data_IF_228970548088
#
_entry.id   IF_228970548088
#
_cell.length_a   1.000
_cell.length_b   1.000
_cell.length_c   1.000
_cell.angle_alpha   90.00
_cell.angle_beta   90.00
_cell.angle_gamma   90.00
#
_symmetry.space_group_name_H-M   'P 1'
#
loop_
_entity.id
_entity.type
_entity.pdbx_description
1 polymer ?
#
# COMPACT_ATOMS: atom_id res chain seq x y z
N UNK A 1 12.04 -6.40 11.86
CA UNK A 1 11.76 -5.92 10.73
C UNK A 1 11.03 -6.37 9.20
N UNK A 2 10.52 -5.80 8.60
CA UNK A 2 10.64 -6.90 6.71
C UNK A 2 10.53 -6.08 6.25
N UNK A 3 11.50 -6.08 5.09
CA UNK A 3 11.59 -5.57 3.85
C UNK A 3 11.03 -6.06 2.94
N UNK A 4 10.59 -5.13 1.47
CA UNK A 4 10.19 -5.63 0.30
C UNK A 4 10.82 -4.67 -0.85
N UNK A 5 10.72 -5.19 -1.93
CA UNK A 5 10.81 -4.22 -3.32
C UNK A 5 10.08 -4.95 -3.86
N UNK A 6 9.29 -3.49 -4.15
CA UNK A 6 8.00 -2.85 -5.25
C UNK A 6 8.81 -2.66 -6.93
N UNK A 7 8.17 -3.28 -7.82
CA UNK A 7 8.12 -3.02 -9.02
C UNK A 7 7.02 -2.60 -9.45
N UNK A 8 6.76 -1.47 -9.87
CA UNK A 8 5.68 -1.37 -10.56
C UNK A 8 5.92 -2.04 -12.21
N UNK A 9 4.58 -2.53 -12.98
CA UNK A 9 4.31 -3.27 -14.11
C UNK A 9 4.70 -2.48 -14.97
N UNK A 10 4.98 -2.42 -15.82
CA UNK A 10 5.66 -1.80 -17.36
C UNK A 10 4.57 -1.52 -18.22
N UNK A 11 3.17 -2.01 -18.39
CA UNK A 11 2.14 -1.60 -19.08
C UNK A 11 1.14 -2.13 -18.38
N UNK A 12 0.28 -1.20 -17.68
CA UNK A 12 -1.24 -1.29 -17.20
C UNK A 12 -2.16 -1.54 -18.13
N UNK A 13 -2.30 -0.32 -19.14
CA UNK A 13 -3.00 -0.08 -20.37
C UNK A 13 -3.97 0.65 -19.95
N UNK A 14 -5.68 0.86 -19.75
CA UNK A 14 -6.56 1.43 -19.06
C UNK A 14 -6.65 1.19 -17.55
N UNK A 15 -6.04 -0.05 -16.97
CA UNK A 15 -6.05 -0.17 -15.57
C UNK A 15 -5.22 0.94 -14.81
N UNK A 16 -5.65 0.78 -13.47
CA UNK A 16 -5.19 1.05 -12.51
C UNK A 16 -3.52 0.25 -12.16
N UNK A 17 -2.66 0.81 -12.02
CA UNK A 17 -1.32 0.58 -12.01
C UNK A 17 -1.17 -0.54 -11.20
N UNK A 18 -0.19 -1.77 -11.76
CA UNK A 18 -0.14 -3.11 -11.54
C UNK A 18 1.57 -3.21 -10.36
N UNK A 19 1.05 -3.79 -9.45
CA UNK A 19 2.64 -3.83 -8.58
C UNK A 19 3.00 -5.39 -8.43
N UNK A 20 4.61 -5.66 -8.74
CA UNK A 20 4.88 -7.11 -8.31
C UNK A 20 5.45 -6.93 -6.96
N UNK A 21 5.88 -7.35 -5.61
CA UNK A 21 6.44 -7.00 -4.47
C UNK A 21 7.34 -8.26 -4.09
N UNK A 22 8.75 -8.19 -4.17
CA UNK A 22 9.48 -9.14 -3.57
C UNK A 22 9.74 -8.80 -2.16
N UNK A 23 10.69 -10.21 -1.81
CA UNK A 23 11.62 -10.39 -0.80
C UNK A 23 12.65 -9.26 -0.78
N UNK A 24 13.22 -8.52 -0.09
CA UNK A 24 14.77 -8.45 -0.22
C UNK A 24 15.93 -8.43 -0.99
N UNK A 25 15.71 -9.64 -1.47
CA UNK A 25 16.61 -9.92 -2.46
C UNK A 25 16.07 -9.81 -3.86
N UNK A 26 14.95 -10.09 -4.30
CA UNK A 26 14.19 -9.53 -5.39
C UNK A 26 14.06 -10.57 -5.93
N UNK A 27 14.41 -12.49 -5.22
CA UNK A 27 14.34 -13.29 -5.95
C UNK A 27 12.87 -13.93 -5.94
N UNK A 28 12.39 -13.64 -4.57
CA UNK A 28 10.97 -14.37 -4.39
C UNK A 28 9.92 -13.43 -4.16
N UNK A 29 8.74 -14.05 -5.49
CA UNK A 29 7.65 -13.16 -5.10
C UNK A 29 7.02 -12.94 -3.73
N UNK A 30 6.57 -12.22 -3.10
CA UNK A 30 5.72 -12.49 -1.99
C UNK A 30 4.25 -11.96 -2.07
N UNK A 31 4.38 -10.90 -3.20
CA UNK A 31 2.69 -10.90 -3.18
C UNK A 31 2.96 -9.71 -4.63
N UNK A 32 1.40 -9.77 -5.04
CA UNK A 32 0.93 -9.02 -5.97
C UNK A 32 -0.17 -7.93 -5.76
N UNK A 33 -0.06 -6.83 -6.61
CA UNK A 33 -1.41 -5.89 -6.29
C UNK A 33 -1.82 -6.13 -7.87
N UNK A 34 -3.34 -6.58 -8.22
CA UNK A 34 -3.36 -6.59 -9.69
C UNK A 34 -5.15 -5.33 -9.29
N UNK A 35 -5.52 -5.40 -10.48
CA UNK A 35 -6.41 -4.26 -10.86
C UNK A 35 -7.16 -5.10 -11.99
N UNK A 36 -8.62 -4.65 -11.49
CA UNK A 36 -9.68 -5.32 -12.29
C UNK A 36 -10.51 -4.01 -13.15
N UNK A 37 -10.64 -4.59 -14.11
CA UNK A 37 -11.36 -3.83 -15.06
C UNK A 37 -13.33 -3.73 -14.45
N UNK A 38 -13.46 -2.63 -13.97
CA UNK A 38 -14.58 -2.20 -13.33
C UNK A 38 -15.14 -0.61 -13.00
N UNK A 39 -16.07 -0.18 -13.53
CA UNK A 39 -16.37 1.04 -13.24
C UNK A 39 -16.37 1.79 -11.99
N UNK A 40 -16.11 0.52 -11.16
CA UNK A 40 -15.01 0.90 -9.80
C UNK A 40 -13.70 0.40 -9.81
N UNK A 41 -12.32 1.20 -9.77
CA UNK A 41 -11.30 0.64 -9.63
C UNK A 41 -10.91 -0.19 -8.07
N UNK A 42 -11.01 -1.87 -8.77
CA UNK A 42 -11.00 -2.43 -7.97
C UNK A 42 -9.76 -3.20 -7.83
N UNK A 43 -8.98 -3.05 -6.39
CA UNK A 43 -7.65 -3.32 -6.30
C UNK A 43 -7.52 -4.73 -5.83
N UNK A 44 -6.84 -5.41 -5.91
CA UNK A 44 -6.71 -7.00 -4.77
C UNK A 44 -5.15 -7.25 -4.65
N UNK A 45 -4.94 -7.36 -3.20
CA UNK A 45 -3.79 -8.39 -3.24
C UNK A 45 -3.31 -9.42 -2.51
N UNK A 46 -2.27 -10.30 -4.28
CA UNK A 46 -2.27 -11.32 -4.00
C UNK A 46 -1.34 -12.10 -3.18
N UNK A 47 -1.55 -12.75 -2.43
CA UNK A 47 0.11 -13.70 -1.60
C UNK A 47 0.51 -14.63 -2.16
N UNK A 48 1.57 -14.79 -2.57
CA UNK A 48 2.45 -15.91 -3.10
C UNK A 48 2.97 -16.93 -1.85
N UNK A 49 3.69 -18.28 -2.19
CA UNK A 49 3.37 -19.17 -3.50
C UNK A 49 1.88 -19.18 -3.69
N UNK A 50 0.87 -19.39 -2.58
CA UNK A 50 -0.47 -19.79 -2.78
C UNK A 50 -1.17 -19.05 -3.54
N UNK A 51 -1.31 -18.05 -3.76
CA UNK A 51 -1.96 -16.91 -4.85
C UNK A 51 -3.24 -16.88 -4.18
N UNK A 52 -3.18 -16.21 -2.57
CA UNK A 52 -4.50 -16.16 -1.91
C UNK A 52 -4.83 -14.45 -2.14
N UNK A 53 -5.92 -14.47 -2.18
CA UNK A 53 -6.28 -12.93 -2.20
C UNK A 53 -6.23 -12.78 -0.59
N UNK A 54 -5.83 -11.46 0.09
CA UNK A 54 -5.63 -11.18 1.46
C UNK A 54 -5.59 -9.52 1.64
N UNK A 55 -6.07 -9.09 0.49
CA UNK A 55 -6.70 -7.49 0.93
C UNK A 55 -7.41 -7.35 -0.70
N UNK A 56 -8.26 -6.87 -0.34
CA UNK A 56 -8.96 -5.80 -1.67
C UNK A 56 -9.25 -4.51 -1.17
N UNK A 57 -9.14 -3.56 -2.36
CA UNK A 57 -9.35 -1.91 -1.56
C UNK A 57 -10.36 -1.57 -2.73
N UNK A 58 -11.04 -0.72 -3.22
CA UNK A 58 -12.33 0.04 -3.73
C UNK A 58 -12.58 1.49 -3.35
N UNK A 59 -11.92 1.54 -4.89
CA UNK A 59 -11.95 3.35 -4.66
C UNK A 59 -13.00 4.15 -4.95
N UNK A 60 -13.49 4.98 -4.11
CA UNK A 60 -14.84 5.82 -4.71
C UNK A 60 -13.80 7.21 -5.58
N UNK A 61 -14.39 7.04 -6.48
CA UNK A 61 -14.30 7.97 -7.60
C UNK A 61 -14.86 9.20 -7.53
N UNK A 62 -13.89 10.64 -6.27
CA UNK A 62 -14.47 11.58 -6.77
C UNK A 62 -13.53 12.79 -6.86
N UNK A 63 -14.09 13.61 -7.86
CA UNK A 63 -12.69 14.51 -8.39
C UNK A 63 -12.02 15.56 -7.67
N UNK A 64 -12.60 15.14 -5.90
CA UNK A 64 -11.56 16.20 -5.05
C UNK A 64 -11.48 15.43 -3.70
N UNK A 65 -11.73 14.33 -3.31
CA UNK A 65 -11.42 13.87 -2.27
C UNK A 65 -11.01 12.20 -3.04
N UNK A 66 -10.09 11.80 -2.55
CA UNK A 66 -9.46 10.44 -2.68
C UNK A 66 -10.05 9.55 -1.09
N UNK A 67 -10.72 8.74 -1.78
CA UNK A 67 -11.29 8.01 -0.66
C UNK A 67 -11.33 6.46 -1.15
N UNK A 68 -11.19 5.68 -0.52
CA UNK A 68 -11.06 3.96 -0.87
C UNK A 68 -11.73 3.13 0.40
N UNK A 69 -12.64 2.24 0.51
CA UNK A 69 -12.68 0.84 1.09
C UNK A 69 -11.71 -0.73 1.04
N UNK A 70 -11.25 -0.46 2.27
CA UNK A 70 -10.76 -1.82 2.00
C UNK A 70 -11.16 -2.89 2.92
N UNK A 71 -10.60 -4.07 2.82
CA UNK A 71 -10.84 -5.52 3.27
C UNK A 71 -9.66 -6.64 3.32
N UNK A 72 -9.09 -6.51 4.48
CA UNK A 72 -7.94 -7.54 4.59
C UNK A 72 -7.65 -8.44 5.81
N UNK A 73 -7.46 -9.58 5.02
CA UNK A 73 -7.57 -11.04 5.89
C UNK A 73 -6.82 -11.15 6.76
N UNK A 74 -7.03 -10.82 8.47
CA UNK A 74 -6.39 -11.24 9.15
C UNK A 74 -5.70 -12.73 9.62
N UNK A 75 -4.54 -13.46 8.97
CA UNK A 75 -4.51 -14.34 9.15
C UNK A 75 -4.13 -14.94 10.67
N UNK A 76 -4.35 -14.04 11.71
CA UNK A 76 -4.09 -13.95 13.04
C UNK A 76 -5.20 -14.47 13.48
N UNK A 77 -6.29 -13.87 13.04
CA UNK A 77 -7.70 -14.17 13.32
C UNK A 77 -8.43 -14.89 12.70
N UNK A 78 -7.76 -15.47 11.53
CA UNK A 78 -8.83 -16.13 10.61
C UNK A 78 -10.05 -15.65 10.10
N UNK A 79 -9.64 -14.09 9.84
CA UNK A 79 -11.02 -13.14 9.47
C UNK A 79 -10.57 -11.75 9.05
N UNK A 80 -11.46 -11.75 7.82
CA UNK A 80 -11.46 -10.17 7.22
C UNK A 80 -12.09 -9.07 7.98
N UNK A 81 -11.13 -7.79 7.85
CA UNK A 81 -11.39 -7.11 8.80
C UNK A 81 -11.49 -5.78 7.56
N UNK A 82 -12.51 -4.57 7.83
CA UNK A 82 -12.61 -3.52 6.86
C UNK A 82 -11.68 -2.85 7.36
N UNK A 83 -11.55 -1.38 6.50
CA UNK A 83 -10.82 -0.30 6.74
C UNK A 83 -11.10 0.81 5.64
N UNK A 84 -10.67 1.63 6.10
CA UNK A 84 -10.83 2.80 4.59
C UNK A 84 -9.60 3.56 4.53
N UNK A 85 -9.61 4.42 3.86
CA UNK A 85 -8.48 5.39 3.56
C UNK A 85 -9.11 6.89 2.73
N UNK A 86 -8.81 7.63 3.39
CA UNK A 86 -9.23 9.09 3.17
C UNK A 86 -7.86 9.98 2.66
N UNK A 87 -7.55 10.68 1.56
CA UNK A 87 -6.98 11.85 1.30
C UNK A 87 -6.87 13.43 2.02
N UNK A 88 -6.02 13.92 2.36
CA UNK A 88 -6.47 14.84 3.32
C UNK A 88 -5.24 15.74 2.36
N UNK A 89 -5.61 16.66 1.53
CA UNK A 89 -5.09 17.95 0.99
C UNK A 89 -3.71 18.89 1.63
N UNK A 90 -2.97 18.72 1.88
CA UNK A 90 -2.25 19.73 2.17
C UNK A 90 -1.14 20.46 0.98
N UNK A 91 -0.77 21.84 1.53
CA UNK A 91 -0.11 22.60 0.76
C UNK A 91 1.25 22.19 -0.04
N UNK A 92 1.68 20.94 0.69
CA UNK A 92 3.30 20.90 0.30
C UNK A 92 3.36 19.22 0.72
N UNK A 93 2.37 18.51 0.61
CA UNK A 93 1.99 17.25 0.09
C UNK A 93 0.68 16.25 0.00
N UNK A 94 0.64 14.82 0.07
CA UNK A 94 -0.62 14.41 -0.01
C UNK A 94 -0.12 13.14 1.60
N UNK A 95 -1.48 13.70 2.20
CA UNK A 95 -1.59 12.84 3.15
C UNK A 95 -3.08 11.97 3.39
N UNK A 96 -2.67 10.55 3.72
CA UNK A 96 -3.69 9.91 3.94
C UNK A 96 -3.80 9.10 5.35
N UNK A 97 -5.34 9.59 5.72
CA UNK A 97 -5.37 8.91 7.03
C UNK A 97 -5.79 6.94 6.73
N UNK A 98 -5.24 6.32 7.19
CA UNK A 98 -5.65 4.84 7.27
C UNK A 98 -6.56 4.69 8.39
N UNK A 99 -8.20 4.04 8.33
CA UNK A 99 -8.42 3.65 9.28
C UNK A 99 -8.58 2.07 9.27
N UNK A 100 -8.17 1.21 10.14
CA UNK A 100 -8.48 -0.10 10.56
C UNK A 100 -8.46 -0.82 11.74
N UNK A 101 -10.06 -0.85 11.80
CA UNK A 101 -10.16 -1.83 13.69
C UNK A 101 -10.04 -0.79 14.21
N UNK A 102 -9.81 -1.11 14.96
CA UNK A 102 -9.37 0.25 16.20
C UNK A 102 -7.91 1.62 16.01
N UNK A 103 -7.04 1.11 14.80
CA UNK A 103 -5.95 1.82 14.63
C UNK A 103 -6.49 3.12 13.78
N UNK A 104 -5.48 4.09 14.06
CA UNK A 104 -5.94 5.21 12.72
C UNK A 104 -4.28 5.58 13.06
N UNK A 105 -4.15 5.47 11.08
CA UNK A 105 -2.48 5.82 10.99
C UNK A 105 -2.70 7.05 9.97
N UNK A 106 -1.33 7.28 9.88
CA UNK A 106 -1.05 8.51 9.32
C UNK A 106 -0.39 8.37 8.54
N UNK A 107 -0.59 8.32 7.05
CA UNK A 107 0.91 8.14 5.83
C UNK A 107 1.07 9.11 5.29
N UNK A 108 2.17 10.25 5.45
CA UNK A 108 2.58 11.16 4.83
C UNK A 108 3.88 10.70 3.79
N UNK A 109 3.47 11.87 2.95
CA UNK A 109 4.36 11.66 1.57
C UNK A 109 5.26 13.36 1.50
N UNK A 110 6.35 13.10 1.40
CA UNK A 110 7.26 13.93 1.52
C UNK A 110 7.89 13.86 0.25
N UNK A 111 7.68 15.01 -0.71
CA UNK A 111 7.83 15.20 -2.44
C UNK A 111 9.10 15.22 -2.67
N UNK A 112 9.87 16.17 -1.43
CA UNK A 112 11.60 16.68 -1.84
C UNK A 112 12.32 14.99 -2.04
N UNK A 113 11.94 14.38 -1.17
CA UNK A 113 12.39 13.14 -0.45
C UNK A 113 12.40 11.72 -1.19
N UNK A 114 10.88 11.62 -1.95
CA UNK A 114 10.30 10.64 -2.30
C UNK A 114 10.15 9.50 -1.36
N UNK A 115 9.73 9.78 -0.23
CA UNK A 115 9.45 9.01 0.61
C UNK A 115 8.11 8.73 1.29
N UNK A 116 7.47 7.93 1.64
CA UNK A 116 6.21 7.80 2.34
C UNK A 116 6.31 7.16 3.33
N UNK A 117 5.82 7.98 4.75
CA UNK A 117 6.30 7.14 6.10
C UNK A 117 4.70 6.43 6.70
N UNK A 118 4.58 5.57 7.08
CA UNK A 118 3.29 5.32 7.52
C UNK A 118 3.59 5.68 9.04
N UNK A 119 2.91 6.25 10.21
CA UNK A 119 2.87 6.20 11.35
C UNK A 119 1.77 5.78 11.95
N UNK A 120 2.01 5.51 13.33
CA UNK A 120 0.93 5.01 14.34
C UNK A 120 0.45 6.50 15.40
N UNK A 121 -0.99 7.08 14.84
CA UNK A 121 -1.15 8.46 15.34
C UNK A 121 -1.88 8.39 16.71
N UNK A 122 -1.56 6.87 17.57
CA UNK A 122 -2.49 6.70 18.77
C UNK A 122 -1.20 6.26 19.84
N UNK A 123 -0.06 6.04 19.05
CA UNK A 123 1.04 5.46 19.77
C UNK A 123 2.59 6.79 19.45
N UNK A 124 2.00 7.84 19.95
CA UNK A 124 3.04 9.20 19.89
C UNK A 124 3.77 9.36 18.58
N UNK A 125 3.01 8.91 17.13
CA UNK A 125 3.65 9.30 16.01
C UNK A 125 4.89 8.18 15.64
N UNK A 126 4.39 6.73 16.14
CA UNK A 126 5.73 5.40 16.66
C UNK A 126 5.53 5.59 14.55
N UNK A 127 6.86 5.04 13.97
CA UNK A 127 7.04 5.23 12.49
C UNK A 127 6.60 3.40 12.36
N UNK A 128 5.19 2.88 11.15
CA UNK A 128 5.31 1.64 11.33
C UNK A 128 6.12 1.20 9.98
N UNK A 129 5.82 1.90 9.17
CA UNK A 129 6.55 1.41 7.90
C UNK A 129 7.04 2.92 6.99
N UNK A 130 7.92 2.54 5.82
CA UNK A 130 8.02 3.30 5.05
C UNK A 130 8.65 2.92 3.34
N UNK A 131 8.30 3.58 2.88
CA UNK A 131 8.49 3.84 1.23
C UNK A 131 9.03 4.64 0.92
N UNK A 132 10.48 4.51 0.15
CA UNK A 132 11.47 4.96 -0.48
C UNK A 132 11.11 4.93 -2.53
N UNK A 133 11.10 5.77 -2.98
CA UNK A 133 11.43 5.21 -4.20
C UNK A 133 12.74 5.57 -4.86
N UNK A 134 13.23 4.58 -5.75
CA UNK A 134 14.75 4.02 -5.95
C UNK A 134 14.56 5.05 -7.14
N UNK A 135 14.85 6.35 -7.22
CA UNK A 135 15.62 6.98 -8.19
C UNK A 135 16.63 6.37 -9.27
N UNK A 136 16.45 5.55 -9.89
CA UNK A 136 17.54 5.18 -10.98
C UNK A 136 17.34 5.97 -12.51
N UNK A 137 18.76 6.54 -12.25
CA UNK A 137 18.78 7.38 -13.76
C UNK A 137 18.76 7.45 -15.39
N UNK A 138 18.22 5.14 -15.49
CA UNK A 138 18.00 5.00 -16.61
C UNK A 138 17.07 4.00 -16.87
N UNK A 139 15.72 3.45 -16.25
CA UNK A 139 15.08 2.39 -16.13
C UNK A 139 13.59 3.07 -16.11
N UNK A 140 13.10 3.35 -16.67
CA UNK A 140 11.17 3.28 -17.37
C UNK A 140 10.42 2.65 -15.86
N UNK A 141 11.29 2.00 -15.13
CA UNK A 141 10.11 1.16 -14.03
C UNK A 141 10.90 1.61 -12.55
N UNK A 142 9.54 1.98 -12.50
CA UNK A 142 9.55 2.50 -11.01
C UNK A 142 9.92 1.02 -9.70
N UNK A 143 10.69 1.83 -8.79
CA UNK A 143 11.44 0.64 -8.18
C UNK A 143 10.98 1.56 -6.54
N UNK A 144 10.61 0.69 -5.62
CA UNK A 144 10.15 1.43 -4.50
C UNK A 144 10.83 0.63 -3.24
N UNK A 145 11.38 0.93 -2.42
CA UNK A 145 11.65 -0.03 -0.78
C UNK A 145 11.05 0.15 -0.20
N UNK A 146 10.31 -0.90 0.66
CA UNK A 146 9.53 -0.87 1.38
C UNK A 146 10.05 -1.62 2.61
N UNK A 147 9.99 -0.90 4.12
CA UNK A 147 10.38 -1.18 5.09
C UNK A 147 9.26 -1.46 6.51
N UNK A 148 8.83 -2.52 7.12
CA UNK A 148 8.12 -2.32 7.70
C UNK A 148 8.54 -3.00 9.52
N UNK A 149 8.58 -2.02 10.22
CA UNK A 149 8.92 -1.75 11.57
C UNK A 149 7.85 -2.62 12.20
N UNK A 150 6.39 -2.20 11.93
CA UNK A 150 5.82 -3.23 13.39
C UNK A 150 5.41 -4.31 12.73
N UNK A 151 4.86 -5.40 13.77
CA UNK A 151 4.32 -6.85 13.87
C UNK A 151 2.41 -6.40 14.10
N UNK A 152 2.60 -5.63 14.70
CA UNK A 152 0.94 -5.21 14.71
C UNK A 152 0.34 -5.73 13.84
N UNK A 153 0.34 -5.05 12.53
CA UNK A 153 -0.66 -4.89 11.69
C UNK A 153 -0.28 -6.01 10.60
N UNK A 154 -1.56 -6.63 9.55
CA UNK A 154 -0.95 -7.18 9.33
C UNK A 154 -0.22 -6.65 7.88
N UNK A 155 0.66 -7.51 6.92
CA UNK A 155 1.29 -6.44 5.62
C UNK A 155 0.55 -5.73 4.94
N UNK A 156 -0.73 -6.90 4.29
CA UNK A 156 -1.59 -6.05 3.61
C UNK A 156 -2.31 -5.42 4.08
N UNK A 157 -2.19 -4.58 5.17
CA UNK A 157 -2.74 -2.78 5.03
C UNK A 157 -1.68 -1.97 4.88
N UNK A 158 -0.79 -2.40 4.95
CA UNK A 158 0.18 -1.29 4.52
C UNK A 158 0.65 -1.33 3.05
N UNK A 159 0.48 -2.70 2.32
CA UNK A 159 0.28 -3.21 0.87
C UNK A 159 -0.78 -2.26 -0.02
N UNK A 160 -1.96 -1.91 0.96
CA UNK A 160 -2.86 -1.34 -0.28
C UNK A 160 -2.92 0.07 -0.14
#
# INVERSE_FOLDING_TARGET
MRQYLILADFLSGFKAREYSIYDQTGQHLQYRIESRYHILQTIELIAYPRKNVTGKLQAHINPFEYEADFEVYDDRKQKWSKGSIKQHWQIFGSNFTIKWNDHLLLMETKSLTSTTNIFDTENKYNLLARFQLRRKPFTWISKHDMEIYSNAIPDAVYLL
#
